data_IF_544656078001
#
_entry.id   IF_544656078001
#
_cell.length_a   1.000
_cell.length_b   1.000
_cell.length_c   1.000
_cell.angle_alpha   90.00
_cell.angle_beta   90.00
_cell.angle_gamma   90.00
#
_symmetry.space_group_name_H-M   'P 1'
#
loop_
_entity.id
_entity.type
_entity.pdbx_description
1 polymer ?
#
# COMPACT_ATOMS: atom_id res chain seq x y z
N UNK A 1 -4.98 8.78 -12.50
CA UNK A 1 -4.66 7.72 -12.05
C UNK A 1 -3.03 8.21 -11.19
N UNK A 2 -3.18 8.41 -9.92
CA UNK A 2 -1.51 9.12 -9.17
C UNK A 2 -1.06 7.45 -8.91
N UNK A 3 0.26 8.01 -10.12
CA UNK A 3 1.26 6.67 -9.41
C UNK A 3 2.21 7.05 -8.58
N UNK A 4 1.70 7.20 -7.42
CA UNK A 4 2.40 7.05 -6.00
C UNK A 4 3.57 6.08 -6.28
N UNK A 5 4.94 7.03 -6.10
CA UNK A 5 6.35 5.63 -5.90
C UNK A 5 6.55 5.99 -4.69
N UNK A 6 5.90 5.04 -3.75
CA UNK A 6 6.24 4.73 -1.86
C UNK A 6 7.77 4.27 -2.26
N UNK A 7 8.04 4.78 -1.27
CA UNK A 7 9.23 4.10 -0.29
C UNK A 7 9.85 3.88 1.06
N UNK A 8 10.64 3.45 1.29
CA UNK A 8 11.29 3.21 2.93
C UNK A 8 12.29 4.12 3.17
N UNK A 9 12.07 3.95 4.50
CA UNK A 9 13.32 5.56 5.27
C UNK A 9 14.50 5.23 4.31
N UNK A 10 14.72 4.21 4.32
CA UNK A 10 16.35 4.17 4.04
C UNK A 10 16.85 4.73 2.26
N UNK A 11 15.39 4.43 1.00
CA UNK A 11 15.30 5.07 0.13
C UNK A 11 15.27 6.41 0.12
N UNK A 12 14.65 7.10 0.77
CA UNK A 12 14.34 8.32 1.07
C UNK A 12 15.11 8.95 1.18
N UNK A 13 16.07 8.64 2.48
CA UNK A 13 17.74 9.30 2.66
C UNK A 13 19.13 9.31 1.52
N UNK A 14 18.51 8.27 0.86
CA UNK A 14 19.36 7.87 -0.69
C UNK A 14 18.80 9.43 -1.48
N UNK A 15 17.54 9.29 -1.89
CA UNK A 15 16.47 9.87 -3.06
C UNK A 15 17.16 11.52 -2.30
N UNK A 16 17.26 11.95 -1.23
CA UNK A 16 17.88 13.20 -1.00
C UNK A 16 18.76 13.88 -0.60
N UNK A 17 19.67 12.57 -0.85
CA UNK A 17 21.27 13.02 -0.77
C UNK A 17 21.47 12.91 -2.45
N UNK A 18 20.44 12.64 -3.26
CA UNK A 18 20.52 12.58 -4.83
C UNK A 18 19.93 13.94 -5.47
N UNK A 19 19.57 14.85 -4.47
CA UNK A 19 18.61 16.07 -5.05
C UNK A 19 17.18 15.86 -6.11
N UNK A 20 16.69 14.34 -5.16
CA UNK A 20 15.20 13.51 -5.85
C UNK A 20 14.31 14.71 -4.54
N UNK A 21 13.36 14.98 -4.64
CA UNK A 21 12.17 15.62 -4.18
C UNK A 21 11.51 14.26 -3.35
N UNK A 22 11.43 14.31 -2.31
CA UNK A 22 10.79 13.28 -1.38
C UNK A 22 9.76 13.68 -0.23
N UNK A 23 8.71 13.33 -0.29
CA UNK A 23 8.00 13.36 -0.02
C UNK A 23 7.42 12.71 1.77
N UNK A 24 6.54 13.30 2.72
CA UNK A 24 6.52 12.65 3.96
C UNK A 24 4.87 12.41 4.61
N UNK A 25 4.46 11.82 4.94
CA UNK A 25 3.23 11.40 4.91
C UNK A 25 3.21 11.20 6.91
N UNK A 26 2.35 12.09 7.89
CA UNK A 26 2.10 11.57 9.18
C UNK A 26 0.87 11.02 9.44
N UNK A 27 0.20 10.09 9.88
CA UNK A 27 -0.81 9.76 10.67
C UNK A 27 -1.74 11.05 11.02
N UNK A 28 -0.56 11.69 11.94
CA UNK A 28 -0.82 12.52 12.78
C UNK A 28 -1.06 13.92 11.86
N UNK A 29 -0.16 14.40 11.29
CA UNK A 29 -0.53 15.50 10.31
C UNK A 29 -1.33 15.09 9.38
N UNK A 30 -1.83 13.99 8.66
CA UNK A 30 -2.75 13.87 7.66
C UNK A 30 -2.74 14.53 6.30
N UNK A 31 -1.58 15.19 6.03
CA UNK A 31 -1.27 15.66 4.80
C UNK A 31 0.61 15.66 4.27
N UNK A 32 0.94 15.54 2.87
CA UNK A 32 1.98 15.66 2.63
C UNK A 32 2.79 16.70 2.67
N UNK A 33 4.33 16.75 3.43
CA UNK A 33 5.18 17.56 3.44
C UNK A 33 6.59 17.59 2.34
N UNK A 34 6.85 18.54 1.84
CA UNK A 34 8.58 18.39 1.66
C UNK A 34 9.62 17.44 2.65
N UNK A 35 10.04 16.62 2.15
CA UNK A 35 11.08 16.00 3.80
C UNK A 35 12.40 16.60 3.14
N UNK A 36 12.98 17.05 4.27
CA UNK A 36 14.52 16.95 4.46
C UNK A 36 15.06 16.22 5.49
N UNK A 37 16.34 15.90 5.17
CA UNK A 37 17.50 14.82 6.00
C UNK A 37 17.40 15.08 7.38
N UNK A 38 17.20 16.34 8.16
CA UNK A 38 16.49 16.51 9.17
C UNK A 38 15.87 16.29 9.92
N UNK A 39 14.77 16.31 9.03
CA UNK A 39 13.41 15.60 9.45
C UNK A 39 13.54 14.04 9.71
N UNK A 40 14.13 13.47 8.57
CA UNK A 40 14.52 11.93 8.64
C UNK A 40 15.20 11.73 9.81
N UNK A 41 16.03 12.32 10.31
CA UNK A 41 17.22 11.93 11.54
C UNK A 41 16.64 12.16 12.76
N UNK A 42 15.53 13.05 12.67
CA UNK A 42 15.17 13.32 14.17
C UNK A 42 14.15 12.56 14.90
N UNK A 43 13.46 12.06 14.03
CA UNK A 43 12.10 11.68 14.19
C UNK A 43 12.05 10.52 13.93
N UNK A 44 11.49 9.66 15.21
CA UNK A 44 10.74 8.06 15.12
C UNK A 44 9.83 7.95 13.96
N UNK A 45 9.96 7.35 13.10
CA UNK A 45 9.59 7.84 11.98
C UNK A 45 8.39 6.10 11.68
N UNK A 46 8.37 5.48 13.16
CA UNK A 46 6.85 4.55 12.84
C UNK A 46 6.28 4.06 12.28
N UNK A 47 5.33 5.28 11.88
CA UNK A 47 3.93 5.63 11.20
C UNK A 47 4.31 6.52 10.43
N UNK A 48 5.40 7.02 9.72
CA UNK A 48 5.44 7.59 8.64
C UNK A 48 5.23 6.84 7.67
N UNK A 49 5.15 7.45 6.19
CA UNK A 49 5.11 6.77 4.68
C UNK A 49 5.94 7.89 3.82
N UNK A 50 6.73 7.51 2.78
CA UNK A 50 7.63 8.53 2.07
C UNK A 50 7.38 8.23 0.36
N UNK A 51 7.18 9.16 0.08
CA UNK A 51 7.33 9.07 -1.99
C UNK A 51 8.08 9.76 -2.30
N UNK A 52 8.26 9.56 -3.55
CA UNK A 52 9.49 10.24 -4.54
C UNK A 52 8.63 10.63 -5.62
N UNK A 53 8.91 11.85 -6.07
CA UNK A 53 8.97 12.27 -7.34
C UNK A 53 8.01 13.63 -7.32
N UNK A 54 6.41 13.54 -7.97
CA UNK A 54 5.72 14.61 -7.64
C UNK A 54 5.07 14.37 -6.71
N UNK A 55 4.64 15.76 -5.67
CA UNK A 55 3.61 15.64 -4.13
C UNK A 55 2.28 14.45 -4.96
N UNK A 56 2.65 13.86 -3.87
CA UNK A 56 0.50 12.94 -4.17
C UNK A 56 -0.42 13.81 -3.76
N UNK A 57 -1.27 13.49 -4.19
CA UNK A 57 -2.61 14.55 -4.25
C UNK A 57 -3.62 13.50 -3.10
N UNK A 58 -3.13 12.45 -2.84
CA UNK A 58 -4.19 11.63 -1.66
C UNK A 58 -3.26 10.67 -1.01
N UNK A 59 -3.98 10.36 0.06
CA UNK A 59 -3.74 10.10 1.60
C UNK A 59 -2.69 8.47 1.01
N UNK A 60 -1.53 7.63 1.98
CA UNK A 60 -0.79 6.52 1.53
C UNK A 60 -1.94 5.63 1.76
N UNK A 61 -1.75 4.83 0.64
CA UNK A 61 -2.42 3.62 0.63
C UNK A 61 -1.33 2.47 2.02
N UNK A 62 -2.21 2.02 2.88
CA UNK A 62 -1.60 0.98 3.61
C UNK A 62 -1.26 -0.18 2.91
N UNK A 63 0.21 -0.47 3.07
CA UNK A 63 0.94 -1.79 2.69
C UNK A 63 0.83 -2.40 3.37
N UNK A 64 1.17 -3.81 3.59
CA UNK A 64 1.64 -4.67 4.03
C UNK A 64 2.84 -5.71 3.36
N UNK A 65 3.75 -6.27 4.17
CA UNK A 65 4.72 -7.03 3.72
C UNK A 65 4.34 -8.80 4.10
N UNK A 66 4.47 -9.50 3.27
CA UNK A 66 4.36 -11.16 3.69
C UNK A 66 5.80 -11.50 2.72
N UNK A 67 6.53 -12.28 3.44
CA UNK A 67 7.64 -13.05 3.40
C UNK A 67 8.56 -12.10 1.95
N UNK A 68 8.90 -10.86 2.36
CA UNK A 68 9.61 -10.06 1.79
C UNK A 68 8.95 -9.32 0.51
N UNK A 69 7.56 -9.75 0.06
CA UNK A 69 6.79 -9.10 -0.72
C UNK A 69 5.95 -8.19 0.02
N UNK A 70 5.84 -6.90 -1.00
CA UNK A 70 4.83 -5.74 -0.23
C UNK A 70 3.52 -5.76 -1.64
N UNK A 71 2.72 -5.69 -0.55
CA UNK A 71 1.53 -5.19 -1.54
C UNK A 71 0.79 -4.71 -0.87
N UNK A 72 -0.73 -4.36 -1.38
CA UNK A 72 -1.90 -3.53 -0.69
C UNK A 72 -2.23 -3.79 0.50
N UNK A 73 -2.79 -3.45 1.58
CA UNK A 73 -3.37 -4.01 2.51
C UNK A 73 -4.72 -4.55 2.42
N UNK A 74 -5.16 -5.37 2.70
CA UNK A 74 -6.87 -5.60 2.54
C UNK A 74 -8.02 -4.76 3.24
N UNK A 75 -9.09 -4.15 2.72
CA UNK A 75 -9.82 -3.11 3.82
C UNK A 75 -10.57 -4.00 4.92
N UNK A 76 -9.65 -3.56 6.04
CA UNK A 76 -10.51 -4.91 7.08
C UNK A 76 -11.52 -4.22 7.83
N UNK A 77 -11.54 -2.35 7.81
CA UNK A 77 -12.65 -1.36 8.43
C UNK A 77 -13.47 -0.94 7.96
N UNK A 78 -15.07 -0.75 8.04
CA UNK A 78 -16.11 -0.29 7.06
C UNK A 78 -16.02 0.77 7.12
N UNK A 79 -14.73 1.56 7.74
CA UNK A 79 -14.91 3.33 7.62
C UNK A 79 -14.08 3.31 6.51
N UNK A 80 -13.14 2.68 6.21
CA UNK A 80 -12.27 2.32 4.79
C UNK A 80 -12.98 2.02 3.91
N UNK A 81 -14.32 1.15 3.83
CA UNK A 81 -14.90 0.71 2.42
C UNK A 81 -15.43 2.13 1.90
N UNK A 82 -15.06 2.23 0.19
CA UNK A 82 -16.00 2.89 -0.34
C UNK A 82 -17.50 2.28 -1.36
N UNK A 83 -17.88 3.14 -1.39
CA UNK A 83 -19.07 2.52 -2.19
C UNK A 83 -19.08 1.75 -3.04
N UNK A 84 -17.73 1.77 -3.73
CA UNK A 84 -17.47 0.61 -5.09
C UNK A 84 -16.40 -0.06 -4.39
N UNK A 85 -16.08 -1.51 -4.22
CA UNK A 85 -14.63 -1.71 -4.00
C UNK A 85 -14.49 -3.40 -5.09
N UNK A 86 -13.61 -3.67 -4.94
CA UNK A 86 -13.11 -4.66 -5.57
C UNK A 86 -12.67 -6.36 -4.92
N UNK A 87 -13.31 -7.38 -5.06
CA UNK A 87 -13.31 -8.36 -4.25
C UNK A 87 -12.38 -9.53 -5.16
N UNK A 88 -11.56 -9.55 -4.76
CA UNK A 88 -10.10 -10.77 -5.50
C UNK A 88 -10.50 -12.54 -5.22
N UNK A 89 -11.14 -13.02 -6.25
CA UNK A 89 -11.23 -14.38 -6.25
C UNK A 89 -10.21 -15.28 -5.81
N UNK A 90 -10.32 -16.63 -5.86
CA UNK A 90 -9.68 -17.44 -5.59
C UNK A 90 -8.54 -18.34 -6.76
N UNK A 91 -9.14 -18.22 -8.40
CA UNK A 91 -8.55 -18.53 -8.95
C UNK A 91 -8.16 -17.03 -10.00
N UNK A 92 -7.93 -15.96 -8.96
CA UNK A 92 -7.14 -14.88 -9.58
C UNK A 92 -8.03 -13.37 -10.28
N UNK A 93 -9.36 -13.94 -10.46
CA UNK A 93 -10.23 -12.85 -11.34
C UNK A 93 -10.56 -11.78 -9.98
N UNK A 94 -10.95 -10.44 -10.73
CA UNK A 94 -11.31 -9.73 -9.63
C UNK A 94 -12.77 -8.92 -10.05
N UNK A 95 -13.26 -8.83 -9.09
CA UNK A 95 -14.81 -8.71 -9.53
C UNK A 95 -15.34 -7.40 -8.98
N UNK A 96 -15.83 -6.41 -9.35
CA UNK A 96 -16.46 -5.34 -8.73
C UNK A 96 -17.99 -5.26 -7.87
N UNK A 97 -18.01 -4.60 -7.01
CA UNK A 97 -18.95 -4.92 -5.91
C UNK A 97 -19.40 -3.58 -5.28
N UNK A 98 -20.99 -3.62 -4.42
CA UNK A 98 -21.14 -2.32 -4.22
C UNK A 98 -22.09 -2.45 -2.95
N UNK A 99 -21.94 -3.88 -2.68
CA UNK A 99 -23.01 -4.21 -1.45
C UNK A 99 -22.42 -4.59 -0.41
N UNK A 100 -22.46 -3.79 0.64
CA UNK A 100 -21.63 -4.04 2.18
C UNK A 100 -21.63 -5.46 2.47
N UNK A 101 -23.24 -6.24 2.49
CA UNK A 101 -22.91 -7.07 3.11
C UNK A 101 -21.99 -8.36 2.29
N UNK A 102 -21.21 -8.07 0.95
CA UNK A 102 -20.77 -8.74 0.14
C UNK A 102 -19.04 -8.53 1.01
N UNK A 103 -18.86 -7.38 1.26
CA UNK A 103 -17.85 -7.09 1.89
C UNK A 103 -17.68 -7.85 3.58
N UNK A 104 -18.71 -7.82 4.07
CA UNK A 104 -18.48 -8.35 5.74
C UNK A 104 -18.39 -9.79 5.40
N UNK A 105 -19.03 -10.34 4.20
CA UNK A 105 -18.70 -12.15 3.94
C UNK A 105 -17.00 -12.20 3.50
N UNK A 106 -16.51 -11.15 2.97
CA UNK A 106 -15.36 -11.53 2.35
C UNK A 106 -14.32 -10.62 2.82
N UNK A 107 -14.44 -9.87 4.12
CA UNK A 107 -13.15 -9.25 4.72
C UNK A 107 -12.05 -10.06 5.62
N UNK A 108 -12.68 -11.27 5.73
CA UNK A 108 -11.84 -12.12 6.66
C UNK A 108 -11.29 -12.75 6.08
N UNK A 109 -11.35 -13.11 4.46
CA UNK A 109 -10.42 -13.81 3.45
C UNK A 109 -9.48 -12.40 3.01
N UNK A 110 -9.51 -11.64 3.49
CA UNK A 110 -8.46 -10.47 3.09
C UNK A 110 -8.00 -10.22 1.72
N UNK A 111 -8.98 -9.98 1.36
CA UNK A 111 -9.33 -10.13 -0.51
C UNK A 111 -10.03 -8.84 -1.09
N UNK A 112 -10.22 -8.14 0.00
CA UNK A 112 -11.18 -6.62 -0.28
C UNK A 112 -10.37 -5.93 -0.87
N UNK A 113 -10.37 -5.02 -2.00
CA UNK A 113 -9.32 -3.69 -2.22
C UNK A 113 -10.59 -2.40 -2.66
N UNK A 114 -9.85 -1.24 -2.62
CA UNK A 114 -10.38 -0.03 -3.05
C UNK A 114 -10.36 0.01 -4.15
N UNK A 115 -9.74 -0.39 -4.91
CA UNK A 115 -9.34 -0.29 -6.01
C UNK A 115 -9.02 -1.23 -7.43
N UNK A 116 -9.23 -1.29 -8.04
CA UNK A 116 -8.90 -2.95 -9.46
C UNK A 116 -7.37 -2.75 -9.53
N UNK A 117 -6.58 -1.17 -9.26
CA UNK A 117 -5.11 -1.09 -8.91
C UNK A 117 -4.82 -2.30 -8.12
N UNK A 118 -5.33 -2.13 -6.74
CA UNK A 118 -4.60 -2.54 -5.72
C UNK A 118 -5.08 -4.03 -5.63
N UNK A 119 -6.22 -4.69 -6.04
CA UNK A 119 -6.49 -5.80 -5.89
C UNK A 119 -5.66 -6.75 -7.16
N UNK A 120 -5.17 -6.00 -8.19
CA UNK A 120 -4.04 -6.69 -9.23
C UNK A 120 -2.80 -6.55 -8.26
N UNK A 121 -2.50 -5.62 -7.98
CA UNK A 121 -0.99 -5.80 -7.45
C UNK A 121 -1.41 -6.32 -6.05
N UNK A 122 -2.32 -6.99 -5.39
CA UNK A 122 -1.83 -7.78 -4.58
C UNK A 122 -2.21 -9.12 -4.83
N UNK A 123 -2.93 -9.52 -5.95
CA UNK A 123 -2.89 -11.10 -6.63
C UNK A 123 -1.35 -11.32 -6.94
N UNK A 124 -0.68 -10.01 -7.28
CA UNK A 124 0.57 -10.11 -8.04
C UNK A 124 1.61 -10.78 -7.34
N UNK A 125 1.47 -9.97 -5.70
CA UNK A 125 1.74 -10.27 -4.92
C UNK A 125 2.15 -11.37 -4.26
N UNK A 126 0.83 -11.88 -3.78
CA UNK A 126 0.37 -13.25 -3.52
C UNK A 126 1.31 -14.35 -4.54
N UNK A 127 0.83 -14.17 -5.89
CA UNK A 127 1.40 -15.29 -6.58
C UNK A 127 3.10 -14.93 -5.93
N UNK A 128 3.49 -13.90 -6.37
CA UNK A 128 4.77 -14.04 -5.73
C UNK A 128 5.43 -14.84 -4.59
N UNK A 129 4.66 -14.68 -3.70
CA UNK A 129 4.82 -15.57 -2.26
C UNK A 129 4.65 -16.91 -2.20
N UNK A 130 3.19 -16.90 -3.05
CA UNK A 130 3.35 -18.88 -3.36
C UNK A 130 4.53 -19.16 -4.07
N UNK A 131 5.12 -18.30 -5.46
CA UNK A 131 6.08 -18.96 -5.90
C UNK A 131 7.46 -19.41 -5.46
N UNK A 132 7.68 -18.41 -4.43
CA UNK A 132 8.69 -18.27 -3.24
C UNK A 132 8.70 -19.22 -2.39
N UNK A 133 7.48 -19.71 -1.74
CA UNK A 133 7.22 -21.05 -1.06
C UNK A 133 7.28 -22.10 -1.93
N UNK A 134 6.93 -22.13 -2.91
CA UNK A 134 6.94 -23.41 -3.81
C UNK A 134 8.55 -23.75 -3.79
N UNK A 135 9.44 -22.98 -4.60
CA UNK A 135 10.25 -23.11 -4.55
C UNK A 135 11.60 -23.27 -3.41
N UNK A 136 11.10 -23.06 -2.42
CA UNK A 136 11.55 -23.46 -0.68
C UNK A 136 11.52 -25.28 -0.33
N UNK A 137 9.96 -25.64 -1.10
CA UNK A 137 9.98 -26.67 -0.79
C UNK A 137 10.11 -27.47 -1.77
N UNK A 138 11.63 -27.76 -2.53
CA UNK A 138 11.85 -28.39 -3.77
C UNK A 138 13.16 -29.16 -3.01
#
# INVERSE_FOLDING_TARGET
MDKVNYINKQMAIDAISGDLPVWSWSETNLHWWRTSIVTLTQHGNAHMHFAIGEKPTSPPRKMIEIDGVRMPAPIMLVEDLPNIFYVLGINGGIARAHVREYWIQEREMGNVFATEADAIAARDGWLKVKKQAMERAK
#
